data_IF_180182941750
#
_entry.id   IF_180182941750
#
_cell.length_a   1.000
_cell.length_b   1.000
_cell.length_c   1.000
_cell.angle_alpha   90.00
_cell.angle_beta   90.00
_cell.angle_gamma   90.00
#
_symmetry.space_group_name_H-M   'P 1'
#
loop_
_entity.id
_entity.type
_entity.pdbx_description
1 polymer ?
#
# COMPACT_ATOMS: atom_id res chain seq x y z
N UNK A 1 20.66 -7.13 7.92
CA UNK A 1 19.89 -7.46 6.64
C UNK A 1 18.01 -7.31 6.66
N UNK A 2 17.86 -7.85 8.44
CA UNK A 2 16.22 -8.41 8.84
C UNK A 2 15.63 -7.20 9.25
N UNK A 3 16.77 -6.17 9.87
CA UNK A 3 15.83 -4.42 9.88
C UNK A 3 15.51 -3.88 9.17
N UNK A 4 16.28 -3.67 7.88
CA UNK A 4 15.59 -3.20 6.34
C UNK A 4 14.56 -4.00 6.08
N UNK A 5 14.21 -5.07 6.00
CA UNK A 5 13.50 -5.81 5.37
C UNK A 5 11.97 -5.56 5.97
N UNK A 6 12.04 -5.15 7.74
CA UNK A 6 10.97 -5.32 8.46
C UNK A 6 10.71 -3.58 8.42
N UNK A 7 11.20 -2.88 8.10
CA UNK A 7 11.28 -1.23 8.03
C UNK A 7 10.01 -1.34 6.24
N UNK A 8 10.93 -2.06 5.45
CA UNK A 8 10.44 -1.75 4.04
C UNK A 8 8.76 -2.85 3.66
N UNK A 9 8.58 -3.56 4.26
CA UNK A 9 7.07 -4.43 5.31
C UNK A 9 6.04 -3.50 5.59
N UNK A 10 6.78 -2.79 6.51
CA UNK A 10 5.97 -1.54 7.16
C UNK A 10 5.52 -0.73 6.71
N UNK A 11 6.44 -0.06 5.54
CA UNK A 11 6.25 0.69 4.09
C UNK A 11 5.23 0.90 3.14
N UNK A 12 5.35 -0.37 2.89
CA UNK A 12 4.14 -1.87 1.96
C UNK A 12 2.84 -1.54 2.63
N UNK A 13 2.68 -1.76 3.93
CA UNK A 13 1.75 -1.67 4.60
C UNK A 13 0.53 -0.11 4.76
N UNK A 14 1.83 0.75 5.18
CA UNK A 14 1.12 2.47 5.20
C UNK A 14 1.09 2.85 3.68
N UNK A 15 1.53 2.53 2.62
CA UNK A 15 1.54 2.72 1.27
C UNK A 15 0.00 3.10 1.08
N UNK A 16 -0.77 2.10 0.85
CA UNK A 16 -2.46 2.36 0.53
C UNK A 16 -2.72 3.35 1.13
N UNK A 17 -2.67 3.39 2.29
CA UNK A 17 -3.11 4.20 3.33
C UNK A 17 -2.44 5.81 2.88
N UNK A 18 -1.54 5.94 2.67
CA UNK A 18 -0.84 7.26 2.10
C UNK A 18 -1.39 7.72 0.71
N UNK A 19 -1.86 6.78 -0.33
CA UNK A 19 -2.80 6.93 -1.72
C UNK A 19 -3.63 7.14 -1.43
N UNK A 20 -4.63 6.38 -0.11
CA UNK A 20 -6.00 6.95 -0.62
C UNK A 20 -6.46 8.00 0.39
N UNK A 21 -5.55 8.50 1.29
CA UNK A 21 -5.32 10.08 1.72
C UNK A 21 -4.99 10.94 0.64
N UNK A 22 -4.12 10.90 -0.20
CA UNK A 22 -3.76 11.74 -0.94
C UNK A 22 -4.99 11.78 -2.05
N UNK A 23 -5.23 10.53 -2.28
CA UNK A 23 -6.29 10.68 -3.25
C UNK A 23 -7.59 11.18 -3.19
N UNK A 24 -8.05 11.04 -1.67
CA UNK A 24 -9.17 11.60 -0.88
C UNK A 24 -9.03 13.07 -0.74
N UNK A 25 -8.01 13.58 -0.69
CA UNK A 25 -7.42 14.75 -0.42
C UNK A 25 -7.67 16.18 -1.45
N UNK A 26 -7.68 14.87 -2.48
CA UNK A 26 -6.99 15.60 -4.50
C UNK A 26 -8.64 15.61 -4.41
N UNK A 27 -9.24 14.57 -4.63
CA UNK A 27 -10.82 14.57 -4.96
C UNK A 27 -11.63 15.64 -4.20
N UNK A 28 -11.65 16.15 -3.23
CA UNK A 28 -12.45 16.75 -2.71
C UNK A 28 -11.84 18.35 -3.26
N UNK A 29 -10.47 18.55 -3.08
CA UNK A 29 -9.92 19.37 -3.83
C UNK A 29 -10.69 20.24 -4.90
N UNK A 30 -10.23 19.27 -5.86
CA UNK A 30 -10.53 19.79 -7.14
C UNK A 30 -11.98 19.47 -8.03
N UNK A 31 -13.24 18.94 -6.89
CA UNK A 31 -14.70 18.11 -7.03
C UNK A 31 -14.28 17.55 -8.40
N UNK A 32 -13.66 16.64 -8.95
CA UNK A 32 -13.37 15.52 -9.75
C UNK A 32 -13.89 14.16 -9.36
N UNK A 33 -14.75 13.75 -9.81
CA UNK A 33 -15.52 12.59 -9.28
C UNK A 33 -14.38 11.30 -10.30
N UNK A 34 -13.95 11.15 -9.16
CA UNK A 34 -13.25 9.57 -9.37
C UNK A 34 -14.12 8.45 -9.92
N UNK A 35 -14.83 7.82 -10.85
CA UNK A 35 -15.80 6.66 -11.10
C UNK A 35 -14.31 5.29 -10.86
N UNK A 36 -15.11 4.47 -9.75
CA UNK A 36 -14.31 3.56 -9.60
C UNK A 36 -13.32 3.54 -8.51
N UNK A 37 -13.19 5.11 -7.44
CA UNK A 37 -12.40 5.08 -6.20
C UNK A 37 -12.47 4.17 -5.71
N UNK A 38 -13.18 3.02 -4.97
CA UNK A 38 -13.42 2.38 -4.41
C UNK A 38 -12.69 1.14 -5.02
N UNK A 39 -12.85 0.62 -6.46
CA UNK A 39 -11.76 -0.85 -6.81
C UNK A 39 -10.52 -0.02 -6.68
N UNK A 40 -9.99 1.49 -7.04
CA UNK A 40 -8.61 1.43 -6.73
C UNK A 40 -8.02 1.48 -5.58
N UNK A 41 -8.30 1.53 -4.42
CA UNK A 41 -8.63 1.18 -3.13
C UNK A 41 -8.37 -0.18 -2.96
N UNK A 42 -9.28 -0.58 -3.04
CA UNK A 42 -9.02 -2.31 -2.93
C UNK A 42 -8.07 -3.06 -3.86
N UNK A 43 -8.10 -2.79 -5.18
CA UNK A 43 -7.05 -2.86 -5.74
C UNK A 43 -5.41 -2.55 -5.00
N UNK A 44 -5.21 -1.56 -4.40
CA UNK A 44 -3.96 -0.96 -3.65
C UNK A 44 -3.82 -1.65 -2.04
N UNK A 45 -4.97 -1.90 -1.80
CA UNK A 45 -4.95 -2.73 -0.41
C UNK A 45 -4.33 -4.33 -0.78
N UNK A 46 -5.11 -4.77 -1.81
CA UNK A 46 -4.39 -6.07 -2.35
C UNK A 46 -3.12 -6.05 -2.72
N UNK A 47 -2.36 -5.64 -3.64
CA UNK A 47 -1.62 -5.08 -3.94
C UNK A 47 -0.30 -5.10 -2.63
N UNK A 48 -0.41 -4.13 -1.80
CA UNK A 48 -0.04 -3.49 -0.90
C UNK A 48 0.56 -4.94 -0.14
N UNK A 49 -0.77 -5.98 0.36
CA UNK A 49 -0.72 -7.28 1.25
C UNK A 49 0.00 -8.53 0.37
N UNK A 50 -0.07 -8.14 -0.85
CA UNK A 50 0.53 -9.07 -1.99
C UNK A 50 2.13 -8.86 -1.62
N UNK A 51 2.77 -7.86 -1.48
CA UNK A 51 4.20 -7.32 -1.71
C UNK A 51 4.10 -7.35 -0.37
N UNK A 52 3.42 -7.27 0.91
CA UNK A 52 4.03 -7.67 2.31
C UNK A 52 3.87 -9.21 2.43
N UNK A 53 3.37 -10.05 1.91
CA UNK A 53 3.45 -11.51 2.05
C UNK A 53 4.62 -11.80 1.30
N UNK A 54 4.91 -11.21 0.35
CA UNK A 54 6.34 -11.70 -0.25
C UNK A 54 7.41 -11.46 0.48
N UNK A 55 7.27 -10.66 0.70
CA UNK A 55 8.97 -9.50 1.67
C UNK A 55 8.95 -10.50 3.36
N UNK A 56 7.54 -11.02 3.52
CA UNK A 56 7.54 -12.03 4.45
C UNK A 56 8.28 -13.56 4.29
N UNK A 57 7.76 -14.22 3.07
CA UNK A 57 8.80 -15.02 2.47
C UNK A 57 10.49 -14.94 2.67
N UNK A 58 10.71 -14.04 2.04
CA UNK A 58 12.05 -13.68 1.63
C UNK A 58 12.74 -13.96 2.92
N UNK A 59 11.64 -12.69 3.74
CA UNK A 59 12.32 -12.56 5.21
C UNK A 59 12.64 -14.18 5.98
N UNK A 60 11.47 -15.53 5.80
CA UNK A 60 12.03 -16.40 6.11
C UNK A 60 12.77 -17.26 5.15
N UNK A 61 13.41 -16.94 4.01
CA UNK A 61 13.91 -17.84 3.30
C UNK A 61 15.99 -16.97 3.51
N UNK A 62 15.93 -15.91 4.13
CA UNK A 62 17.58 -15.05 4.18
C UNK A 62 17.71 -15.09 5.70
N UNK A 63 17.23 -15.90 6.67
CA UNK A 63 16.85 -16.52 8.06
C UNK A 63 17.62 -17.21 7.82
#
# INVERSE_FOLDING_TARGET
MIKILSILAALFIAAPFFIWACMSFYSKSKKVRISNYWKIILGLIFTGLTLALVMIVIMIFVI
#
